data_IF_048543223751
#
_entry.id   IF_048543223751
#
_cell.length_a   1.000
_cell.length_b   1.000
_cell.length_c   1.000
_cell.angle_alpha   90.00
_cell.angle_beta   90.00
_cell.angle_gamma   90.00
#
_symmetry.space_group_name_H-M   'P 1'
#
loop_
_entity.id
_entity.type
_entity.pdbx_description
1 polymer ?
#
# COMPACT_ATOMS: atom_id res chain seq x y z
N UNK A 1 -2.48 -15.52 15.16
CA UNK A 1 -4.05 -14.72 15.11
C UNK A 1 -3.21 -13.80 13.70
N UNK A 2 -2.40 -12.92 14.02
CA UNK A 2 -2.16 -11.98 13.11
C UNK A 2 -2.01 -12.63 11.47
N UNK A 3 -1.24 -13.83 11.26
CA UNK A 3 -0.78 -14.42 10.14
C UNK A 3 -2.02 -14.73 9.54
N UNK A 4 -3.03 -15.36 9.84
CA UNK A 4 -4.53 -15.88 9.62
C UNK A 4 -4.82 -14.34 8.94
N UNK A 5 -5.46 -12.94 9.61
CA UNK A 5 -5.60 -12.14 9.33
C UNK A 5 -4.79 -11.42 7.41
N UNK A 6 -3.34 -11.51 8.05
CA UNK A 6 -2.36 -11.09 6.55
C UNK A 6 -2.34 -12.02 5.42
N UNK A 7 -2.94 -13.19 5.44
CA UNK A 7 -3.28 -13.99 4.69
C UNK A 7 -4.57 -14.13 3.62
N UNK A 8 -5.67 -13.31 4.12
CA UNK A 8 -6.98 -12.94 4.08
C UNK A 8 -6.85 -11.23 3.73
N UNK A 9 -5.60 -10.60 4.16
CA UNK A 9 -6.01 -9.06 4.05
C UNK A 9 -5.25 -9.21 2.14
N UNK A 10 -4.37 -9.59 1.60
CA UNK A 10 -3.76 -9.50 0.65
C UNK A 10 -4.64 -10.35 -0.52
N UNK A 11 -5.78 -10.80 -0.14
CA UNK A 11 -6.82 -11.67 -1.45
C UNK A 11 -7.45 -10.35 -2.10
N UNK A 12 -7.61 -9.15 -1.50
CA UNK A 12 -8.35 -7.76 -2.20
C UNK A 12 -7.69 -7.39 -3.21
N UNK A 13 -6.26 -7.05 -2.87
CA UNK A 13 -5.22 -6.66 -3.80
C UNK A 13 -5.57 -7.89 -4.95
N UNK A 14 -5.15 -8.97 -4.64
CA UNK A 14 -4.85 -9.92 -6.00
C UNK A 14 -5.94 -9.73 -7.09
N UNK A 15 -7.66 -9.92 -5.98
CA UNK A 15 -8.81 -9.77 -6.76
C UNK A 15 -8.80 -8.36 -7.41
N UNK A 16 -8.37 -7.17 -7.40
CA UNK A 16 -8.35 -6.04 -7.89
C UNK A 16 -7.26 -5.85 -8.87
N UNK A 17 -5.96 -6.45 -8.93
CA UNK A 17 -5.37 -6.30 -10.11
C UNK A 17 -5.59 -7.17 -11.51
N UNK A 18 -6.25 -8.30 -10.60
CA UNK A 18 -6.57 -9.61 -12.05
C UNK A 18 -7.93 -8.79 -12.76
N UNK A 19 -8.89 -8.29 -12.48
CA UNK A 19 -9.74 -7.33 -12.86
C UNK A 19 -9.57 -6.33 -13.82
N UNK A 20 -7.90 -5.41 -13.04
CA UNK A 20 -7.72 -4.32 -13.83
C UNK A 20 -7.03 -4.66 -14.83
N UNK A 21 -5.94 -5.76 -15.15
CA UNK A 21 -5.38 -7.05 -15.95
C UNK A 21 -6.48 -7.06 -16.90
N UNK A 22 -7.59 -7.96 -16.63
CA UNK A 22 -8.61 -7.99 -17.53
C UNK A 22 -8.99 -7.29 -18.57
N UNK A 23 -9.39 -6.42 -17.71
CA UNK A 23 -10.05 -4.64 -18.39
C UNK A 23 -8.95 -4.27 -19.67
N UNK A 24 -7.76 -4.00 -19.58
CA UNK A 24 -6.28 -3.73 -19.98
C UNK A 24 -6.47 -4.85 -21.44
N UNK A 25 -6.61 -5.70 -21.03
CA UNK A 25 -6.38 -6.86 -21.45
C UNK A 25 -7.33 -7.21 -22.79
N UNK A 26 -8.65 -6.73 -22.48
CA UNK A 26 -10.09 -6.45 -23.15
C UNK A 26 -9.66 -5.04 -24.06
N UNK A 27 -9.13 -4.39 -23.88
CA UNK A 27 -9.13 -2.89 -24.07
C UNK A 27 -10.07 -1.70 -23.87
N UNK A 28 -10.82 -2.12 -22.49
CA UNK A 28 -11.64 -1.51 -21.87
C UNK A 28 -11.65 0.00 -21.26
N UNK A 29 -9.90 -0.13 -20.85
CA UNK A 29 -9.19 1.34 -20.24
C UNK A 29 -7.67 0.48 -19.84
N UNK A 30 -6.84 1.95 -19.62
CA UNK A 30 -5.66 1.62 -19.19
C UNK A 30 -5.28 2.18 -17.69
N UNK A 31 -5.39 1.59 -16.41
CA UNK A 31 -5.18 2.11 -15.58
C UNK A 31 -3.65 2.22 -14.50
N UNK A 32 -2.58 2.81 -15.03
CA UNK A 32 -1.30 2.03 -14.73
C UNK A 32 -1.51 2.49 -13.29
N UNK A 33 -1.72 3.51 -12.76
CA UNK A 33 -1.50 4.19 -11.44
C UNK A 33 -2.04 3.06 -10.48
N UNK A 34 -3.33 2.59 -10.85
CA UNK A 34 -4.25 1.80 -9.90
C UNK A 34 -3.51 0.69 -10.16
N UNK A 35 -3.02 -0.08 -10.58
CA UNK A 35 -2.18 -1.34 -10.78
C UNK A 35 -0.93 -1.07 -10.09
N UNK A 36 -0.15 -0.25 -10.41
CA UNK A 36 0.69 0.26 -9.71
C UNK A 36 0.34 0.03 -8.50
N UNK A 37 0.05 0.91 -7.62
CA UNK A 37 -0.55 0.89 -6.03
C UNK A 37 -1.36 -0.22 -5.22
N UNK A 38 -2.42 -1.15 -6.23
CA UNK A 38 -2.53 -2.39 -5.52
C UNK A 38 -1.56 -3.15 -5.44
N UNK A 39 -0.35 -3.48 -6.38
CA UNK A 39 0.48 -4.28 -6.34
C UNK A 39 1.62 -3.63 -5.40
N UNK A 40 1.49 -2.45 -5.09
CA UNK A 40 2.80 -1.95 -3.71
C UNK A 40 1.76 -2.29 -2.57
N UNK A 41 0.25 -2.60 -2.57
CA UNK A 41 -0.15 -2.88 -1.29
C UNK A 41 -0.25 -4.17 -1.22
N UNK A 42 -0.45 -4.94 -2.00
CA UNK A 42 -0.22 -6.62 -2.18
C UNK A 42 1.44 -7.00 -1.73
N UNK A 43 2.17 -5.92 -2.25
CA UNK A 43 3.09 -6.47 -1.68
C UNK A 43 3.83 -6.08 0.00
N UNK A 44 3.45 -5.19 0.42
CA UNK A 44 2.96 -4.70 1.71
C UNK A 44 2.67 -5.53 2.79
N UNK A 45 1.42 -6.38 2.11
CA UNK A 45 0.66 -7.16 2.88
C UNK A 45 1.43 -8.94 2.94
N UNK A 46 2.10 -9.11 1.85
CA UNK A 46 2.61 -9.84 1.69
C UNK A 46 4.35 -10.17 3.13
N UNK A 47 4.55 -8.81 3.06
CA UNK A 47 5.77 -8.82 4.26
C UNK A 47 5.48 -8.85 5.03
N UNK A 48 3.77 -8.05 5.76
CA UNK A 48 3.38 -8.83 6.81
C UNK A 48 3.05 -10.00 7.22
N UNK A 49 2.24 -10.80 6.30
CA UNK A 49 2.27 -12.31 6.51
C UNK A 49 3.41 -12.67 6.49
N UNK A 50 5.35 -12.53 5.86
CA UNK A 50 6.42 -13.46 6.12
C UNK A 50 7.45 -13.15 7.53
N UNK A 51 6.66 -11.76 8.16
CA UNK A 51 6.60 -11.53 9.51
C UNK A 51 6.42 -11.96 10.10
N UNK A 52 4.94 -12.03 10.41
CA UNK A 52 4.25 -13.29 11.27
C UNK A 52 4.40 -14.80 11.22
N UNK A 53 4.86 -14.94 9.31
CA UNK A 53 5.31 -16.66 9.57
C UNK A 53 6.68 -16.88 10.50
N UNK A 54 7.46 -15.88 10.36
CA UNK A 54 9.03 -15.71 11.16
C UNK A 54 8.83 -16.26 12.40
N UNK A 55 7.58 -15.08 13.09
CA UNK A 55 7.33 -14.92 14.36
C UNK A 55 6.74 -16.54 14.80
N UNK A 56 6.40 -17.57 13.60
CA UNK A 56 5.65 -18.64 13.99
C UNK A 56 4.25 -18.54 13.88
N UNK A 57 3.99 -17.80 13.61
CA UNK A 57 2.25 -17.46 13.23
C UNK A 57 1.56 -18.72 12.44
N UNK A 58 2.40 -19.31 11.72
CA UNK A 58 1.99 -20.35 10.95
C UNK A 58 2.08 -21.81 11.35
N UNK A 59 2.38 -21.60 12.68
CA UNK A 59 2.87 -23.24 13.15
C UNK A 59 1.48 -24.46 13.11
N UNK A 60 0.33 -23.47 13.22
CA UNK A 60 -1.15 -24.57 13.39
C UNK A 60 -1.28 -25.35 11.98
N UNK A 61 -1.78 -26.54 12.11
CA UNK A 61 -2.03 -26.92 10.60
C UNK A 61 -3.77 -26.36 10.54
N UNK A 62 -4.38 -26.83 11.65
CA UNK A 62 -5.88 -26.04 11.30
C UNK A 62 -5.77 -24.22 10.77
N UNK A 63 -5.40 -23.92 11.32
CA UNK A 63 -4.73 -22.09 11.06
C UNK A 63 -5.01 -22.12 9.31
N UNK A 64 -3.72 -22.53 8.96
CA UNK A 64 -3.16 -22.81 7.56
C UNK A 64 -4.80 -22.90 6.97
N UNK A 65 -5.31 -24.38 7.44
CA UNK A 65 -6.25 -24.90 6.16
C UNK A 65 -7.08 -24.07 6.04
N UNK A 66 -7.70 -23.30 7.51
CA UNK A 66 -9.04 -22.94 7.22
C UNK A 66 -8.52 -21.05 6.35
N UNK A 67 -7.26 -20.62 6.38
CA UNK A 67 -7.01 -19.28 5.98
C UNK A 67 -6.61 -19.98 4.65
N UNK A 68 -6.59 -20.96 3.76
CA UNK A 68 -6.08 -21.11 2.58
C UNK A 68 -7.83 -21.34 1.77
N UNK A 69 -8.55 -21.85 2.64
CA UNK A 69 -9.60 -22.14 2.33
C UNK A 69 -10.75 -20.81 2.11
N UNK A 70 -10.73 -19.87 3.14
CA UNK A 70 -11.25 -19.20 3.45
C UNK A 70 -10.95 -17.68 1.91
N UNK A 71 -9.29 -17.87 2.03
CA UNK A 71 -8.79 -16.71 0.95
C UNK A 71 -9.32 -16.91 -0.37
N UNK A 72 -9.61 -18.58 -0.50
CA UNK A 72 -10.00 -19.08 -2.09
C UNK A 72 -11.28 -18.48 -2.60
N UNK A 73 -12.15 -19.10 -1.43
CA UNK A 73 -13.82 -18.45 -1.20
C UNK A 73 -13.77 -16.59 -1.64
N UNK A 74 -13.07 -16.22 -0.41
CA UNK A 74 -12.83 -14.84 -0.42
C UNK A 74 -12.67 -13.64 -2.06
N UNK A 75 -11.31 -14.49 -3.02
CA UNK A 75 -10.42 -14.30 -3.75
C UNK A 75 -12.12 -14.35 -5.00
N UNK A 76 -12.89 -15.52 -5.16
CA UNK A 76 -14.44 -16.20 -5.86
C UNK A 76 -15.17 -15.13 -5.41
N UNK A 77 -15.29 -14.47 -4.59
CA UNK A 77 -16.29 -13.90 -4.17
C UNK A 77 -16.20 -11.77 -4.52
N UNK A 78 -14.72 -11.67 -4.16
CA UNK A 78 -14.58 -10.58 -4.32
C UNK A 78 -14.30 -9.92 -5.69
N UNK A 79 -13.84 -11.03 -6.99
CA UNK A 79 -14.28 -11.05 -8.52
C UNK A 79 -14.73 -9.93 -9.09
N UNK A 80 -16.46 -11.09 -8.68
CA UNK A 80 -16.99 -10.41 -9.40
C UNK A 80 -17.94 -8.83 -8.98
N UNK A 81 -17.57 -9.04 -7.43
CA UNK A 81 -17.88 -7.55 -6.43
C UNK A 81 -17.24 -6.37 -7.00
N UNK A 82 -16.25 -6.49 -7.30
CA UNK A 82 -15.41 -5.50 -8.28
C UNK A 82 -15.79 -5.31 -9.29
N UNK A 83 -15.85 -6.06 -10.13
CA UNK A 83 -16.34 -6.11 -11.47
C UNK A 83 -17.65 -4.84 -11.54
N UNK A 84 -18.46 -5.27 -10.84
CA UNK A 84 -20.28 -5.20 -10.93
C UNK A 84 -19.82 -3.60 -10.23
N UNK A 85 -19.35 -3.68 -8.77
CA UNK A 85 -19.47 -2.95 -7.64
C UNK A 85 -18.30 -2.19 -7.19
N UNK A 86 -17.25 -1.81 -7.98
CA UNK A 86 -16.05 -1.91 -7.43
C UNK A 86 -16.29 -0.50 -6.11
N UNK A 87 -16.60 0.11 -6.02
CA UNK A 87 -16.93 1.11 -5.02
C UNK A 87 -17.12 0.76 -3.53
N UNK A 88 -18.44 -0.55 -3.62
CA UNK A 88 -18.83 -0.92 -2.68
C UNK A 88 -17.57 -2.36 -2.23
N UNK A 89 -16.53 -2.56 -2.90
CA UNK A 89 -14.97 -3.79 -3.01
C UNK A 89 -14.21 -2.81 -2.16
N UNK A 90 -14.09 -1.96 -2.96
CA UNK A 90 -13.12 -0.53 -2.02
C UNK A 90 -13.60 -0.07 -0.13
N UNK A 91 -14.77 -0.26 -0.43
CA UNK A 91 -15.90 -0.07 0.85
C UNK A 91 -15.51 -0.78 1.91
N UNK A 92 -15.83 -2.14 1.48
CA UNK A 92 -15.24 -3.86 2.47
C UNK A 92 -13.95 -3.35 2.71
N UNK A 93 -12.81 -3.09 1.74
CA UNK A 93 -11.85 -3.50 2.02
C UNK A 93 -11.22 -2.00 3.38
N UNK A 94 -11.28 -0.99 2.99
CA UNK A 94 -11.44 0.11 4.19
C UNK A 94 -12.00 -0.58 5.31
N UNK A 95 -12.77 -1.50 5.66
CA UNK A 95 -13.66 -1.69 6.84
C UNK A 95 -12.39 -3.14 7.15
N UNK A 96 -12.03 -3.50 6.44
CA UNK A 96 -10.73 -4.70 7.04
C UNK A 96 -9.62 -4.13 7.44
N UNK A 97 -9.04 -2.76 6.82
CA UNK A 97 -7.88 -2.30 7.08
C UNK A 97 -8.13 -1.73 8.20
N UNK A 98 -9.20 -1.33 8.66
CA UNK A 98 -9.90 -0.30 9.98
C UNK A 98 -9.56 -1.21 11.03
N UNK A 99 -10.56 -2.69 10.78
CA UNK A 99 -10.53 -3.86 11.69
C UNK A 99 -8.73 -4.08 12.25
N UNK A 100 -7.99 -4.17 10.86
CA UNK A 100 -6.69 -4.56 11.01
C UNK A 100 -5.98 -3.78 11.91
N UNK A 101 -5.87 -2.45 11.63
CA UNK A 101 -5.78 -1.40 12.44
C UNK A 101 -5.92 -1.43 14.00
N UNK A 102 -7.01 -1.32 14.17
CA UNK A 102 -7.66 -0.90 15.34
C UNK A 102 -6.90 -2.69 16.64
N UNK A 103 -6.71 -3.90 15.90
CA UNK A 103 -6.20 -5.01 16.14
C UNK A 103 -4.70 -4.75 16.79
N UNK A 104 -4.07 -4.23 15.76
CA UNK A 104 -2.56 -3.91 16.31
C UNK A 104 -2.25 -3.25 17.00
N UNK A 105 -3.30 -1.65 17.19
CA UNK A 105 -2.93 -0.45 18.08
C UNK A 105 -3.32 -1.13 19.47
N UNK A 106 -4.31 -1.96 19.53
CA UNK A 106 -4.78 -2.98 20.87
C UNK A 106 -3.50 -3.73 21.07
N UNK A 107 -3.11 -4.68 20.45
CA UNK A 107 -1.86 -5.55 20.67
C UNK A 107 -0.21 -4.50 21.10
N UNK A 108 -0.32 -4.01 20.67
CA UNK A 108 0.97 -2.75 20.93
C UNK A 108 0.14 -2.26 22.60
N UNK A 109 -0.65 -1.62 22.59
CA UNK A 109 -1.19 -0.86 23.96
C UNK A 109 -0.82 -2.09 25.21
N UNK A 110 -1.39 -3.10 24.66
CA UNK A 110 -1.38 -4.63 25.95
C UNK A 110 0.10 -5.22 25.72
N UNK A 111 0.86 -5.40 24.57
CA UNK A 111 1.71 -5.91 25.21
C UNK A 111 3.41 -5.03 24.85
N UNK A 112 3.10 -3.78 24.72
CA UNK A 112 3.87 -2.58 24.23
C UNK A 112 5.28 -3.05 24.89
N UNK A 113 4.97 -3.11 26.08
CA UNK A 113 6.75 -3.01 26.81
C UNK A 113 7.41 -4.78 27.21
N UNK A 114 6.42 -5.59 26.60
CA UNK A 114 7.30 -6.47 26.65
C UNK A 114 7.74 -6.78 24.50
N UNK A 115 6.99 -6.31 23.86
CA UNK A 115 7.83 -5.91 22.67
C UNK A 115 9.05 -5.63 22.59
N UNK A 116 9.20 -4.32 23.12
CA UNK A 116 10.33 -3.36 23.25
C UNK A 116 11.62 -4.32 23.95
N UNK A 117 11.32 -5.45 24.45
CA UNK A 117 12.46 -6.23 24.70
C UNK A 117 12.58 -7.12 23.58
N UNK A 118 12.23 -7.38 22.59
CA UNK A 118 12.07 -8.57 21.85
C UNK A 118 13.04 -7.96 20.44
N UNK A 119 14.21 -8.54 19.92
CA UNK A 119 14.64 -8.05 18.53
C UNK A 119 13.86 -8.14 17.48
N UNK A 120 13.75 -7.20 16.66
CA UNK A 120 13.43 -7.02 16.00
C UNK A 120 13.57 -8.55 14.28
N UNK A 121 12.44 -8.97 13.77
CA UNK A 121 12.64 -10.32 13.51
C UNK A 121 13.71 -9.56 11.68
N UNK A 122 14.32 -10.22 10.87
CA UNK A 122 15.43 -9.82 10.20
C UNK A 122 14.54 -9.80 8.49
N UNK A 123 13.36 -10.22 8.48
CA UNK A 123 12.35 -10.10 7.33
C UNK A 123 11.96 -8.44 7.57
N UNK A 124 11.84 -8.25 8.87
CA UNK A 124 10.79 -6.96 8.88
C UNK A 124 11.97 -6.12 9.22
N UNK A 125 13.31 -6.02 9.34
CA UNK A 125 14.43 -5.12 9.10
C UNK A 125 14.69 -4.86 7.38
N UNK A 126 15.14 -6.06 7.04
CA UNK A 126 14.74 -5.93 5.44
C UNK A 126 13.78 -5.01 4.46
N UNK A 127 12.76 -5.95 5.12
CA UNK A 127 11.59 -4.68 4.68
C UNK A 127 11.68 -3.30 4.92
N UNK A 128 11.62 -2.84 5.79
CA UNK A 128 11.43 -1.38 6.59
C UNK A 128 12.45 -0.11 6.17
N UNK A 129 13.75 -0.98 6.06
CA UNK A 129 15.24 -0.33 6.28
C UNK A 129 16.09 -0.50 4.99
N UNK A 130 16.28 -1.61 5.21
CA UNK A 130 17.73 -2.24 4.09
C UNK A 130 17.35 -2.86 2.48
N UNK A 131 16.19 -3.05 2.13
CA UNK A 131 15.77 -3.61 1.49
C UNK A 131 15.33 -2.45 0.12
N UNK A 132 14.23 -2.50 -0.75
CA UNK A 132 14.06 -1.95 -2.02
C UNK A 132 12.63 -1.25 -1.55
N UNK A 133 12.88 -0.40 -1.23
CA UNK A 133 11.89 0.46 -0.73
C UNK A 133 11.21 1.47 -1.67
N UNK A 134 11.36 0.90 -2.80
CA UNK A 134 10.36 1.85 -4.21
C UNK A 134 8.44 1.43 -3.89
N UNK A 135 8.12 -0.38 -3.32
CA UNK A 135 7.11 -0.27 -3.13
C UNK A 135 6.75 -0.06 -1.83
N UNK A 136 7.47 0.67 -0.80
CA UNK A 136 7.16 0.75 0.58
C UNK A 136 6.84 2.59 0.52
N UNK A 137 7.25 3.00 -1.03
CA UNK A 137 6.90 4.22 -0.95
C UNK A 137 5.70 4.54 -1.84
N UNK A 138 5.30 3.60 -2.74
CA UNK A 138 4.68 3.31 -3.56
C UNK A 138 3.02 2.91 -3.26
N UNK A 139 2.95 2.27 -2.33
CA UNK A 139 1.24 2.36 -0.97
C UNK A 139 1.19 3.75 -0.78
N UNK A 140 1.86 3.95 0.00
CA UNK A 140 1.80 5.14 0.48
C UNK A 140 1.00 6.50 -0.27
N UNK A 141 -0.25 6.57 -0.91
CA UNK A 141 -1.11 7.42 -1.58
C UNK A 141 -1.50 8.91 -1.10
N UNK A 142 -1.15 8.55 0.19
CA UNK A 142 -1.10 9.94 0.63
C UNK A 142 0.16 11.23 1.51
N UNK A 143 1.42 10.34 1.57
CA UNK A 143 2.58 10.22 1.98
C UNK A 143 3.28 10.93 1.03
N UNK A 144 4.66 11.87 0.62
CA UNK A 144 5.42 11.65 -0.20
C UNK A 144 6.27 11.13 -0.49
N UNK A 145 6.82 9.87 -1.54
CA UNK A 145 7.83 9.32 -1.21
C UNK A 145 9.14 9.52 -1.12
N UNK A 146 9.71 8.75 -0.50
CA UNK A 146 10.72 8.43 0.67
C UNK A 146 10.80 9.73 1.50
N UNK A 147 9.21 9.96 2.15
CA UNK A 147 9.09 10.92 3.62
C UNK A 147 8.59 10.09 4.75
N UNK A 148 8.76 8.63 4.53
CA UNK A 148 8.48 7.88 5.64
C UNK A 148 9.65 6.81 5.44
N UNK A 149 10.53 6.89 6.85
CA UNK A 149 11.37 5.63 6.67
C UNK A 149 11.08 5.28 8.37
N UNK A 150 10.66 3.89 8.69
CA UNK A 150 10.70 3.69 9.73
C UNK A 150 11.53 2.87 10.76
N UNK A 151 12.05 3.01 11.64
CA UNK A 151 12.64 2.52 12.36
C UNK A 151 12.46 0.89 12.82
N UNK A 152 12.95 0.21 13.35
CA UNK A 152 13.02 -1.42 13.05
C UNK A 152 14.36 -1.53 14.30
N UNK A 153 14.23 -0.91 15.43
CA UNK A 153 15.00 -1.41 16.09
C UNK A 153 14.76 -2.86 17.21
N UNK A 154 13.39 -2.74 17.33
CA UNK A 154 12.90 -3.85 18.13
C UNK A 154 11.45 -4.25 17.76
N UNK A 155 10.53 -5.64 18.32
CA UNK A 155 9.40 -6.33 17.93
C UNK A 155 8.09 -5.00 18.42
N UNK A 156 8.21 -3.87 19.44
CA UNK A 156 7.49 -2.72 18.85
C UNK A 156 7.05 -2.04 18.41
N UNK A 157 8.84 -1.83 17.34
CA UNK A 157 8.39 -0.79 16.13
C UNK A 157 8.15 -1.68 15.06
N UNK A 158 8.33 -2.70 15.01
CA UNK A 158 7.51 -3.61 13.85
C UNK A 158 6.26 -3.65 13.65
N UNK A 159 5.66 -4.02 14.76
CA UNK A 159 4.07 -4.01 14.60
C UNK A 159 3.45 -2.45 15.14
N UNK A 160 4.15 -1.46 15.18
CA UNK A 160 3.97 0.12 14.96
C UNK A 160 3.63 0.03 13.41
N UNK A 161 4.93 -0.05 12.46
CA UNK A 161 4.69 0.01 11.36
C UNK A 161 3.86 -0.39 10.77
N UNK A 162 3.59 -1.88 10.95
CA UNK A 162 2.62 -2.85 10.72
C UNK A 162 1.64 -2.23 10.46
N UNK A 163 0.80 -1.49 11.72
CA UNK A 163 0.04 -0.65 12.33
C UNK A 163 -0.65 0.30 11.32
N UNK A 164 0.84 1.54 11.41
CA UNK A 164 0.90 2.07 10.71
C UNK A 164 0.50 2.28 8.80
N UNK A 165 1.03 1.21 8.30
CA UNK A 165 1.22 0.25 7.19
C UNK A 165 -0.59 0.25 6.88
N UNK A 166 -1.33 -0.19 7.62
CA UNK A 166 -2.80 -0.31 7.63
C UNK A 166 -3.39 0.70 7.38
N UNK A 167 -3.18 1.72 8.15
CA UNK A 167 -3.49 3.08 7.96
C UNK A 167 -3.40 3.81 6.95
N UNK A 168 -2.43 3.52 5.97
CA UNK A 168 -2.22 3.95 4.62
C UNK A 168 -2.95 3.02 3.90
N UNK A 169 -3.36 1.84 3.88
CA UNK A 169 -4.12 0.79 2.86
C UNK A 169 -5.57 1.67 3.31
N UNK A 170 -5.98 2.15 4.76
CA UNK A 170 -7.22 3.03 4.61
C UNK A 170 -7.44 4.36 4.25
N UNK A 171 -6.70 5.13 3.68
CA UNK A 171 -6.22 5.99 3.27
C UNK A 171 -6.79 5.87 1.95
N UNK A 172 -5.51 4.75 0.79
CA UNK A 172 -5.91 4.62 -0.42
C UNK A 172 -7.44 4.15 -0.79
N UNK A 173 -8.27 3.16 0.07
CA UNK A 173 -9.23 2.67 0.09
C UNK A 173 -10.28 3.90 -0.23
N UNK A 174 -10.03 5.23 0.74
CA UNK A 174 -10.92 6.02 0.67
C UNK A 174 -11.12 6.74 -0.10
N UNK A 175 -9.69 6.80 -1.35
CA UNK A 175 -9.27 7.57 -2.10
C UNK A 175 -10.00 6.87 -3.49
N UNK A 176 -9.88 5.42 -3.34
CA UNK A 176 -10.41 4.92 -4.39
C UNK A 176 -12.05 4.84 -4.51
N UNK A 177 -12.76 5.09 -3.97
CA UNK A 177 -14.04 5.59 -3.64
C UNK A 177 -14.81 6.71 -4.03
N UNK A 178 -13.79 7.78 -4.08
CA UNK A 178 -14.48 9.10 -4.68
C UNK A 178 -14.52 9.50 -5.94
N UNK A 179 -16.01 9.86 -6.23
CA UNK A 179 -16.50 9.81 -8.05
C UNK A 179 -15.73 10.14 -8.76
N UNK A 180 -14.83 10.82 -8.29
CA UNK A 180 -13.55 11.21 -9.53
C UNK A 180 -12.34 10.60 -9.63
N UNK A 181 -12.30 9.35 -8.99
CA UNK A 181 -10.92 8.62 -8.53
C UNK A 181 -10.40 8.51 -10.02
N UNK A 182 -11.36 7.65 -10.34
CA UNK A 182 -11.11 7.13 -12.33
C UNK A 182 -10.29 8.21 -12.73
N UNK A 183 -10.22 9.30 -12.49
CA UNK A 183 -9.71 10.35 -13.27
C UNK A 183 -8.22 11.05 -12.66
N UNK A 184 -8.57 11.23 -11.17
CA UNK A 184 -7.67 12.09 -10.38
C UNK A 184 -6.43 11.07 -9.83
N UNK A 185 -6.86 9.43 -9.58
CA UNK A 185 -5.84 8.93 -8.81
C UNK A 185 -4.82 8.57 -9.30
N UNK A 186 -3.68 8.94 -8.61
CA UNK A 186 -2.24 8.46 -9.48
C UNK A 186 -1.41 8.35 -8.24
N UNK A 187 -0.47 7.23 -8.74
CA UNK A 187 -0.05 6.25 -7.64
C UNK A 187 1.64 7.71 -7.41
N UNK A 188 1.92 7.69 -6.50
CA UNK A 188 3.13 8.35 -5.49
C UNK A 188 4.26 8.91 -6.24
N UNK A 189 4.97 7.97 -7.23
CA UNK A 189 5.78 8.48 -8.04
C UNK A 189 5.46 9.12 -9.16
N UNK A 190 3.88 8.59 -9.56
CA UNK A 190 3.58 9.57 -11.23
C UNK A 190 3.28 10.79 -10.63
N UNK A 191 2.17 11.26 -9.72
CA UNK A 191 2.05 12.44 -8.81
C UNK A 191 2.64 13.32 -8.99
N UNK A 192 4.24 13.20 -8.44
CA UNK A 192 5.36 13.79 -7.98
C UNK A 192 6.06 14.45 -9.63
N UNK A 193 6.02 13.54 -10.71
CA UNK A 193 6.75 13.65 -12.31
C UNK A 193 5.76 14.78 -12.23
N UNK A 194 4.08 14.78 -12.57
CA UNK A 194 3.33 15.71 -12.92
C UNK A 194 3.92 17.07 -11.82
N UNK A 195 4.21 17.42 -10.83
CA UNK A 195 4.20 18.65 -10.44
C UNK A 195 5.47 19.21 -10.50
N UNK A 196 6.89 18.44 -10.54
CA UNK A 196 7.88 18.67 -11.19
C UNK A 196 8.02 19.13 -12.40
N UNK A 197 7.60 18.91 -13.16
CA UNK A 197 7.30 19.41 -14.55
C UNK A 197 6.35 20.95 -14.59
N UNK A 198 5.91 21.30 -13.65
CA UNK A 198 5.23 22.44 -13.53
C UNK A 198 6.16 23.52 -12.59
N UNK A 199 7.03 22.83 -12.01
CA UNK A 199 7.97 23.60 -11.31
C UNK A 199 9.51 24.27 -12.85
N UNK A 200 9.58 23.20 -13.73
CA UNK A 200 10.56 23.36 -14.86
C UNK A 200 9.89 24.21 -15.88
N UNK A 201 8.53 24.14 -16.18
CA UNK A 201 8.05 25.30 -16.89
C UNK A 201 8.18 26.43 -16.30
N UNK A 202 8.21 26.72 -15.31
CA UNK A 202 7.54 28.02 -14.19
C UNK A 202 9.36 28.36 -14.36
N UNK A 203 10.55 27.71 -14.44
CA UNK A 203 11.97 28.18 -14.75
C UNK A 203 12.36 28.48 -15.87
N UNK A 204 11.58 28.08 -17.01
CA UNK A 204 11.95 28.39 -18.17
C UNK A 204 11.11 29.56 -18.98
N UNK A 205 9.90 29.96 -17.78
CA UNK A 205 9.35 31.28 -18.58
C UNK A 205 10.00 31.88 -17.54
N UNK A 206 10.55 32.29 -16.52
CA UNK A 206 11.27 32.73 -16.10
C UNK A 206 12.62 33.91 -16.65
N UNK A 207 13.24 32.70 -17.71
CA UNK A 207 14.84 33.20 -17.92
C UNK A 207 14.77 33.48 -19.28
N UNK A 208 13.26 34.01 -19.75
CA UNK A 208 13.34 34.36 -21.23
C UNK A 208 12.68 35.90 -21.07
N UNK A 209 13.25 36.48 -20.25
CA UNK A 209 12.97 38.11 -20.08
C UNK A 209 13.94 38.64 -19.48
N UNK A 210 15.15 38.94 -19.82
CA UNK A 210 16.14 40.45 -20.29
C UNK A 210 17.66 39.73 -21.08
N UNK A 211 17.43 40.38 -22.65
CA UNK A 211 18.96 40.90 -22.55
C UNK A 211 18.38 41.13 -24.10
N UNK A 212 18.06 42.68 -23.90
CA UNK A 212 18.19 43.43 -24.81
C UNK A 212 19.87 44.19 -25.11
N UNK A 213 20.50 43.98 -26.16
CA UNK A 213 21.62 44.40 -26.30
C UNK A 213 21.59 45.70 -27.03
N UNK A 214 22.42 47.15 -26.30
CA UNK A 214 22.49 47.76 -27.29
C UNK A 214 23.56 47.83 -28.22
N UNK A 215 22.59 48.88 -29.58
CA UNK A 215 22.90 48.92 -30.28
C UNK A 215 25.22 49.37 -30.95
N UNK A 216 25.62 49.05 -31.85
CA UNK A 216 26.84 49.88 -32.78
C UNK A 216 27.34 48.58 -33.70
N UNK A 217 26.90 49.23 -34.89
CA UNK A 217 27.24 50.11 -35.93
C UNK A 217 26.06 50.79 -36.53
#
# INVERSE_FOLDING_TARGET
>A
RFWFLETIARVPYFAYLSVLHLYETLGFWRKADWLKVHFAESWNELHHLLIMEELGGNQYWIDRFLAKHLAMLYYWTLVPLYILLPKYAYYMMELIEQHAYHTYDTFLNTQGESLKTQSAPQVAVNYYRDGDLYMFDEFQTFTRPESRRPKVDNLYDVFLNIRDDEWEHVKTMVACQKPDAQKTFKSPHTGITLTTTELENVQISDEKQDYQLPGSA
#
